data_IF_385904865431
#
_entry.id   IF_385904865431
#
_cell.length_a   1.000
_cell.length_b   1.000
_cell.length_c   1.000
_cell.angle_alpha   90.00
_cell.angle_beta   90.00
_cell.angle_gamma   90.00
#
_symmetry.space_group_name_H-M   'P 1'
#
loop_
_entity.id
_entity.type
_entity.pdbx_description
1 polymer ?
#
# COMPACT_ATOMS: atom_id res chain seq x y z
N UNK A 1 10.02 -18.52 -20.10
CA UNK A 1 10.53 -19.45 -19.57
C UNK A 1 9.68 -19.13 -17.99
N UNK A 2 9.46 -20.02 -17.73
CA UNK A 2 8.41 -19.63 -15.69
C UNK A 2 9.60 -19.20 -15.16
N UNK A 3 8.99 -17.89 -14.32
CA UNK A 3 9.78 -16.86 -13.58
C UNK A 3 9.88 -18.17 -11.91
N UNK A 4 10.47 -17.78 -11.72
CA UNK A 4 11.23 -18.48 -10.55
C UNK A 4 10.33 -17.92 -9.38
N UNK A 5 9.70 -19.20 -8.55
CA UNK A 5 8.30 -18.90 -7.57
C UNK A 5 9.51 -17.61 -6.78
N UNK A 6 8.67 -16.64 -6.18
CA UNK A 6 9.04 -15.74 -5.47
C UNK A 6 8.71 -15.87 -3.61
N UNK A 7 9.17 -15.65 -3.00
CA UNK A 7 9.14 -16.37 -1.03
C UNK A 7 9.02 -15.03 -0.60
N UNK A 8 8.50 -15.28 0.34
CA UNK A 8 7.26 -14.33 1.80
C UNK A 8 7.61 -15.03 2.51
N UNK A 9 8.06 -14.63 3.34
CA UNK A 9 8.26 -14.66 4.95
C UNK A 9 7.47 -14.05 5.62
N UNK A 10 6.29 -14.48 6.52
CA UNK A 10 5.42 -14.39 7.09
C UNK A 10 5.57 -14.46 8.97
N UNK A 11 5.50 -13.58 9.20
CA UNK A 11 5.73 -13.88 10.73
C UNK A 11 4.48 -13.09 11.39
N UNK A 12 3.49 -13.95 12.10
CA UNK A 12 2.45 -13.85 12.70
C UNK A 12 2.03 -14.87 14.27
N UNK A 13 1.25 -14.72 15.07
CA UNK A 13 1.14 -15.25 16.00
C UNK A 13 0.58 -16.40 15.75
N UNK A 14 0.62 -17.58 16.39
CA UNK A 14 0.45 -19.16 15.63
C UNK A 14 -1.58 -19.22 16.13
N UNK A 15 -1.99 -18.45 16.84
CA UNK A 15 -3.56 -18.39 17.44
C UNK A 15 -4.54 -17.17 16.42
N UNK A 16 -4.01 -16.46 15.71
CA UNK A 16 -4.28 -15.80 14.35
C UNK A 16 -4.09 -16.53 13.28
N UNK A 17 -2.61 -17.40 12.98
CA UNK A 17 -2.69 -17.91 11.52
C UNK A 17 -3.80 -17.90 11.05
N UNK A 18 -5.09 -18.50 11.64
CA UNK A 18 -6.40 -19.07 10.99
C UNK A 18 -7.12 -18.19 10.07
N UNK A 19 -6.74 -16.78 10.64
CA UNK A 19 -7.87 -15.95 9.76
C UNK A 19 -7.05 -14.98 8.50
N UNK A 20 -5.84 -15.86 8.25
CA UNK A 20 -5.51 -15.60 6.65
C UNK A 20 -5.52 -16.71 6.14
N UNK A 21 -5.95 -17.69 5.67
CA UNK A 21 -6.48 -19.06 5.24
C UNK A 21 -6.28 -18.68 3.86
N UNK A 22 -7.21 -17.56 3.18
CA UNK A 22 -7.65 -16.96 2.15
C UNK A 22 -6.51 -16.49 1.76
N UNK A 23 -6.13 -15.77 2.15
CA UNK A 23 -4.56 -14.86 1.53
C UNK A 23 -3.50 -16.03 1.47
N UNK A 24 -3.43 -16.99 2.57
CA UNK A 24 -2.15 -17.56 1.69
C UNK A 24 -2.54 -18.97 0.70
N UNK A 25 -4.29 -19.00 0.42
CA UNK A 25 -4.12 -20.03 -0.68
C UNK A 25 -4.30 -19.05 -1.95
N UNK A 26 -4.41 -17.72 -1.66
CA UNK A 26 -4.26 -16.60 -2.90
C UNK A 26 -2.61 -16.20 -3.36
N UNK A 27 -1.88 -16.16 -2.66
CA UNK A 27 -0.18 -16.30 -2.61
C UNK A 27 0.02 -17.39 -3.28
N UNK A 28 0.08 -18.73 -2.78
CA UNK A 28 0.01 -19.81 -3.31
C UNK A 28 -0.29 -20.21 -5.06
N UNK A 29 -1.55 -19.57 -5.02
CA UNK A 29 -2.22 -19.81 -6.45
C UNK A 29 -1.90 -19.17 -7.57
N UNK A 30 -0.66 -18.01 -7.09
CA UNK A 30 0.52 -16.84 -7.51
C UNK A 30 1.41 -17.17 -7.48
N UNK A 31 2.23 -18.76 -7.45
CA UNK A 31 3.22 -19.05 -6.81
C UNK A 31 4.39 -18.56 -6.07
N UNK A 32 3.50 -17.68 -5.38
CA UNK A 32 4.42 -17.10 -3.99
C UNK A 32 4.74 -18.42 -3.04
N UNK A 33 5.54 -18.85 -2.90
CA UNK A 33 6.12 -19.67 -1.32
C UNK A 33 6.26 -18.82 -0.18
N UNK A 34 5.31 -19.33 0.96
CA UNK A 34 5.37 -18.61 1.86
C UNK A 34 5.76 -19.27 3.04
N UNK A 35 6.88 -19.05 3.61
CA UNK A 35 7.30 -19.59 5.19
C UNK A 35 6.88 -18.78 6.40
N UNK A 36 5.94 -19.88 7.26
CA UNK A 36 5.30 -18.76 8.22
C UNK A 36 6.12 -19.16 9.36
N UNK A 37 6.64 -17.82 10.36
CA UNK A 37 7.32 -18.03 11.13
C UNK A 37 6.37 -17.84 12.46
N UNK A 38 5.94 -18.42 13.34
CA UNK A 38 5.24 -18.56 14.57
C UNK A 38 5.97 -17.40 15.55
N UNK A 39 5.05 -16.48 16.14
CA UNK A 39 5.63 -15.39 16.66
C UNK A 39 4.72 -15.23 18.23
N UNK A 40 5.35 -16.47 19.14
CA UNK A 40 4.79 -16.66 20.58
C UNK A 40 4.18 -15.63 21.70
N UNK A 41 5.32 -14.96 21.07
CA UNK A 41 5.91 -13.83 22.07
C UNK A 41 6.33 -12.46 21.69
N UNK A 42 5.75 -11.20 22.15
CA UNK A 42 6.16 -10.20 21.20
C UNK A 42 6.50 -9.20 20.22
N UNK A 43 7.07 -8.55 19.91
CA UNK A 43 7.13 -8.71 18.26
C UNK A 43 8.49 -9.15 18.31
N UNK A 44 8.91 -10.33 17.17
CA UNK A 44 9.78 -10.67 16.81
C UNK A 44 10.93 -9.56 16.26
N UNK A 45 11.86 -9.50 16.29
CA UNK A 45 13.22 -8.92 15.70
C UNK A 45 13.41 -9.06 14.32
N UNK A 46 12.90 -8.11 12.98
CA UNK A 46 12.78 -7.92 11.42
C UNK A 46 13.55 -8.30 11.01
N UNK A 47 15.22 -7.86 11.37
CA UNK A 47 16.33 -8.34 10.87
C UNK A 47 16.77 -9.10 10.91
N UNK A 48 16.63 -10.25 12.48
CA UNK A 48 17.17 -11.39 12.83
C UNK A 48 16.11 -12.45 11.71
N UNK A 49 14.69 -12.30 11.71
CA UNK A 49 13.86 -13.50 10.99
C UNK A 49 14.40 -13.55 9.34
N UNK A 50 14.39 -12.45 8.62
CA UNK A 50 15.67 -12.30 7.42
C UNK A 50 17.10 -12.83 7.27
N UNK A 51 17.62 -12.31 8.43
CA UNK A 51 18.99 -13.49 8.65
C UNK A 51 18.60 -14.90 8.82
N UNK A 52 17.80 -15.81 9.60
CA UNK A 52 17.60 -16.93 9.80
C UNK A 52 16.81 -17.66 8.61
N UNK A 53 16.51 -16.73 8.00
CA UNK A 53 15.79 -17.62 6.65
C UNK A 53 16.66 -18.68 5.72
N UNK A 54 16.27 -19.76 5.54
CA UNK A 54 16.98 -20.31 5.07
C UNK A 54 17.20 -20.55 3.26
N UNK A 55 16.27 -19.99 2.90
CA UNK A 55 16.19 -19.32 1.33
C UNK A 55 15.90 -18.11 1.01
N UNK A 56 16.30 -17.37 -0.06
CA UNK A 56 16.15 -15.69 -0.47
C UNK A 56 14.57 -15.48 -0.24
N UNK A 57 14.45 -14.06 0.64
CA UNK A 57 13.68 -13.74 0.83
C UNK A 57 13.31 -12.47 -0.44
N UNK A 58 11.75 -12.67 -0.96
CA UNK A 58 11.46 -11.59 -1.88
C UNK A 58 10.66 -10.46 -0.74
N UNK A 59 9.75 -10.79 0.19
CA UNK A 59 9.50 -9.77 1.39
C UNK A 59 9.22 -10.23 2.77
N UNK A 60 9.09 -9.78 3.51
CA UNK A 60 8.42 -10.04 4.93
C UNK A 60 7.28 -9.12 5.23
N UNK A 61 6.27 -9.91 5.50
CA UNK A 61 4.91 -9.26 5.85
C UNK A 61 5.10 -9.72 7.49
N UNK A 62 4.69 -8.75 8.47
CA UNK A 62 5.00 -8.52 10.06
C UNK A 62 3.41 -8.34 10.50
N UNK A 63 3.10 -9.47 11.25
CA UNK A 63 1.74 -8.95 11.41
C UNK A 63 1.89 -9.35 13.14
N UNK A 64 1.89 -8.63 13.88
CA UNK A 64 1.49 -8.87 15.33
C UNK A 64 0.42 -7.74 16.38
N UNK A 65 0.70 -7.85 17.51
CA UNK A 65 -0.84 -6.90 18.85
C UNK A 65 -0.50 -5.72 18.18
N UNK A 66 -1.68 -5.14 17.80
CA UNK A 66 -2.11 -4.10 17.34
C UNK A 66 -1.88 -2.86 18.30
N UNK A 67 -1.66 -3.09 19.56
CA UNK A 67 -0.67 -2.28 20.84
C UNK A 67 0.60 -1.81 19.86
N UNK A 68 1.27 -2.15 18.86
CA UNK A 68 2.18 -1.39 18.51
C UNK A 68 2.31 -0.33 17.61
N UNK A 69 3.12 0.37 17.52
CA UNK A 69 2.96 1.73 16.28
C UNK A 69 3.70 1.00 15.33
N UNK A 70 3.31 1.46 13.69
CA UNK A 70 4.03 0.71 13.09
C UNK A 70 5.71 1.55 13.36
N UNK A 71 6.47 2.23 13.98
CA UNK A 71 7.59 3.13 14.00
C UNK A 71 8.39 1.73 15.17
N UNK A 72 7.71 1.09 15.98
CA UNK A 72 8.07 -0.10 16.55
C UNK A 72 8.30 -1.26 16.11
N UNK A 73 7.70 -1.34 15.33
CA UNK A 73 7.37 -2.76 14.13
C UNK A 73 8.03 -2.81 13.33
N UNK A 74 8.65 -1.99 12.80
CA UNK A 74 9.82 -1.82 11.59
C UNK A 74 10.52 -1.04 12.02
N UNK A 75 11.64 -0.56 10.97
CA UNK A 75 12.85 0.77 10.58
C UNK A 75 12.68 1.61 9.95
N UNK A 76 11.73 0.52 8.61
CA UNK A 76 11.49 1.29 7.63
C UNK A 76 11.09 0.47 6.62
N UNK A 77 10.52 0.80 5.69
CA UNK A 77 9.68 0.38 4.13
C UNK A 77 10.50 -1.20 4.05
N UNK A 78 11.43 -1.44 4.15
CA UNK A 78 12.49 -2.46 3.44
C UNK A 78 13.30 -2.37 4.84
N UNK A 79 14.04 -3.88 4.42
CA UNK A 79 15.20 -4.47 5.28
C UNK A 79 15.99 -4.77 4.31
N UNK A 80 17.42 -5.15 4.72
CA UNK A 80 18.27 -5.32 3.95
C UNK A 80 18.50 -6.72 4.07
N UNK A 81 18.77 -7.84 3.04
CA UNK A 81 19.46 -9.29 3.44
C UNK A 81 20.85 -9.14 3.42
N UNK A 82 21.40 -10.09 3.44
CA UNK A 82 23.14 -10.46 3.57
C UNK A 82 24.07 -10.02 2.57
N UNK A 83 23.33 -10.15 1.20
CA UNK A 83 23.56 -9.35 0.43
C UNK A 83 24.01 -8.07 0.01
N UNK A 84 22.98 -7.01 0.83
CA UNK A 84 22.66 -5.81 0.97
C UNK A 84 21.45 -5.50 -0.13
N UNK A 85 20.83 -6.38 -0.19
CA UNK A 85 19.57 -6.04 -1.14
C UNK A 85 18.15 -6.04 -0.30
N UNK A 86 17.65 -4.85 -0.98
CA UNK A 86 16.54 -3.94 -0.19
C UNK A 86 15.66 -4.98 -0.44
N UNK A 87 14.85 -5.76 1.17
CA UNK A 87 14.06 -6.66 1.27
C UNK A 87 12.33 -5.55 1.49
N UNK A 88 11.61 -5.43 0.79
CA UNK A 88 10.19 -5.21 1.25
C UNK A 88 9.92 -5.44 2.67
N UNK A 89 9.34 -4.45 3.44
CA UNK A 89 9.02 -5.27 4.51
C UNK A 89 7.84 -4.65 4.62
N UNK A 90 6.94 -4.97 5.23
CA UNK A 90 5.28 -4.68 5.39
C UNK A 90 5.00 -4.57 7.45
N UNK A 91 4.12 -4.43 7.96
CA UNK A 91 3.35 -4.36 9.40
C UNK A 91 2.29 -4.55 8.56
N UNK A 92 1.10 -5.62 10.03
CA UNK A 92 -0.11 -5.30 9.76
C UNK A 92 0.12 -5.49 11.32
N UNK A 93 -0.85 -4.58 11.68
CA UNK A 93 -1.57 -4.12 13.09
C UNK A 93 -2.67 -5.35 12.97
N UNK A 94 -2.55 -6.53 13.80
CA UNK A 94 -3.83 -7.61 14.41
C UNK A 94 -4.61 -6.95 15.48
N UNK A 95 -5.90 -6.72 14.62
CA UNK A 95 -6.94 -6.38 15.30
C UNK A 95 -7.75 -7.49 15.58
N UNK A 96 -9.21 -7.56 15.91
CA UNK A 96 -9.96 -8.06 15.95
C UNK A 96 -10.48 -9.65 14.82
N UNK A 97 -10.67 -10.89 14.67
CA UNK A 97 -10.86 -11.52 13.74
C UNK A 97 -11.74 -11.61 12.45
N UNK A 98 -12.42 -10.19 12.77
CA UNK A 98 -13.33 -9.81 11.87
C UNK A 98 -12.88 -8.54 11.05
N UNK A 99 -11.75 -7.95 11.42
CA UNK A 99 -10.75 -7.00 10.79
C UNK A 99 -9.33 -7.86 10.11
N UNK A 100 -9.06 -8.86 10.46
CA UNK A 100 -8.37 -9.22 10.46
C UNK A 100 -8.85 -10.47 8.99
N UNK A 101 -9.52 -11.00 8.90
CA UNK A 101 -10.18 -11.40 7.79
C UNK A 101 -10.90 -10.53 6.46
N UNK A 102 -11.10 -9.32 7.38
CA UNK A 102 -11.76 -8.71 5.89
C UNK A 102 -10.04 -8.14 5.19
N UNK A 103 -9.13 -8.15 5.99
CA UNK A 103 -7.62 -7.85 5.69
C UNK A 103 -7.77 -9.14 4.84
N UNK A 104 -7.12 -9.68 4.51
CA UNK A 104 -7.04 -11.11 4.28
C UNK A 104 -7.68 -11.02 3.30
N UNK A 105 -9.40 -11.39 2.79
CA UNK A 105 -10.23 -11.83 1.86
C UNK A 105 -9.75 -10.23 1.10
N UNK A 106 -9.33 -9.08 1.43
CA UNK A 106 -9.28 -7.88 0.25
C UNK A 106 -8.12 -8.27 -0.37
N UNK A 107 -6.62 -8.40 0.46
CA UNK A 107 -5.57 -8.74 -0.09
C UNK A 107 -5.48 -10.46 -1.23
N UNK A 108 -6.26 -11.56 -0.39
CA UNK A 108 -6.83 -12.44 -1.71
C UNK A 108 -7.19 -11.83 -2.97
N UNK A 109 -8.57 -10.96 -3.16
CA UNK A 109 -9.09 -10.71 -3.84
C UNK A 109 -7.90 -10.16 -4.60
N UNK A 110 -7.29 -8.99 -4.44
CA UNK A 110 -6.51 -8.07 -4.96
C UNK A 110 -5.47 -9.57 -5.66
N UNK A 111 -5.30 -10.22 -5.12
CA UNK A 111 -3.96 -11.43 -5.62
C UNK A 111 -4.49 -12.18 -6.78
N UNK A 112 -6.23 -12.09 -6.75
CA UNK A 112 -6.48 -13.23 -7.52
C UNK A 112 -7.10 -12.51 -8.81
N UNK A 113 -6.89 -11.17 -8.75
CA UNK A 113 -7.10 -10.46 -9.79
C UNK A 113 -6.51 -11.18 -11.35
N UNK A 114 -6.97 -11.35 -12.62
CA UNK A 114 -6.62 -11.56 -13.71
C UNK A 114 -6.11 -10.34 -14.55
N UNK A 115 -4.90 -9.76 -13.74
CA UNK A 115 -4.31 -8.54 -13.54
C UNK A 115 -3.79 -8.10 -15.16
N UNK A 116 -4.09 -7.31 -15.55
CA UNK A 116 -3.47 -7.21 -16.98
C UNK A 116 -2.62 -5.85 -17.49
N UNK A 117 -2.63 -4.93 -16.93
CA UNK A 117 -2.16 -3.59 -17.10
C UNK A 117 -2.11 -2.85 -15.77
N UNK A 118 -0.50 -2.49 -15.34
CA UNK A 118 -0.08 -1.39 -14.18
C UNK A 118 -1.38 0.06 -14.61
N UNK A 119 -1.61 0.15 -13.47
CA UNK A 119 -2.93 1.35 -13.24
C UNK A 119 -2.32 2.72 -12.30
N UNK A 120 -2.02 3.64 -12.41
CA UNK A 120 -2.06 4.52 -11.48
C UNK A 120 -3.17 5.98 -11.39
N UNK A 121 -3.63 5.67 -10.32
CA UNK A 121 -4.59 7.03 -10.07
C UNK A 121 -3.64 8.33 -9.31
N UNK A 122 -3.32 9.01 -9.58
CA UNK A 122 -2.22 10.20 -9.63
C UNK A 122 -3.85 11.17 -8.44
N UNK A 123 -3.26 10.82 -7.35
CA UNK A 123 -4.07 11.91 -6.41
C UNK A 123 -2.64 13.24 -5.80
N UNK A 124 -4.00 14.35 -5.22
CA UNK A 124 -2.69 15.66 -5.30
C UNK A 124 -4.17 16.07 -4.26
N UNK A 125 -3.15 17.03 -3.59
CA UNK A 125 -4.21 18.13 -3.00
C UNK A 125 -4.37 19.66 -3.50
N UNK A 126 -5.80 20.13 -4.33
CA UNK A 126 -5.65 21.52 -4.96
C UNK A 126 -4.82 22.45 -4.15
N UNK A 127 -3.45 22.75 -4.11
CA UNK A 127 -2.73 23.40 -3.69
C UNK A 127 -1.15 23.18 -4.75
N UNK A 128 -0.47 24.75 -5.70
CA UNK A 128 -0.24 24.80 -6.18
C UNK A 128 1.65 23.92 -6.21
N UNK A 129 1.98 23.99 -4.85
CA UNK A 129 3.66 22.67 -4.66
C UNK A 129 2.55 20.85 -4.90
N UNK A 130 1.98 20.85 -4.32
CA UNK A 130 2.05 19.49 -4.77
C UNK A 130 1.19 19.22 -6.24
N UNK A 131 -0.03 20.15 -6.66
CA UNK A 131 0.00 20.00 -8.05
C UNK A 131 1.04 20.21 -9.23
N UNK A 132 2.10 20.57 -8.62
CA UNK A 132 3.58 21.10 -9.39
C UNK A 132 4.14 19.66 -8.99
N UNK A 133 3.92 18.93 -8.16
CA UNK A 133 4.79 17.17 -8.19
C UNK A 133 3.86 16.33 -9.04
N UNK A 134 2.52 16.69 -8.73
CA UNK A 134 1.32 15.71 -10.13
C UNK A 134 1.59 16.10 -11.03
N UNK A 135 1.96 17.18 -11.56
CA UNK A 135 1.88 17.14 -12.90
C UNK A 135 3.41 16.64 -13.50
N UNK A 136 4.67 16.65 -13.03
CA UNK A 136 5.67 15.95 -13.19
C UNK A 136 5.97 14.47 -13.14
N UNK A 137 5.02 14.01 -12.50
CA UNK A 137 4.52 12.59 -12.36
C UNK A 137 3.83 12.01 -13.54
N UNK A 138 3.21 12.70 -14.00
CA UNK A 138 2.10 12.87 -15.03
C UNK A 138 2.92 13.40 -16.09
N UNK A 139 3.90 14.03 -16.60
CA UNK A 139 4.69 14.15 -17.42
C UNK A 139 5.75 12.80 -17.84
N UNK A 140 5.96 12.35 -16.42
CA UNK A 140 7.04 10.81 -16.67
C UNK A 140 6.00 9.39 -16.58
N UNK A 141 4.65 9.52 -16.84
CA UNK A 141 4.26 8.66 -17.37
C UNK A 141 2.96 8.69 -17.74
N UNK A 142 2.36 9.67 -18.42
CA UNK A 142 0.99 9.26 -18.91
C UNK A 142 1.22 8.86 -20.25
N UNK A 143 2.60 8.85 -21.52
CA UNK A 143 2.70 8.23 -22.46
C UNK A 143 2.62 6.53 -21.95
N UNK A 144 3.03 6.20 -20.87
CA UNK A 144 3.98 4.53 -20.94
C UNK A 144 2.81 3.66 -19.84
N UNK A 145 2.14 4.31 -19.25
CA UNK A 145 1.02 3.93 -18.02
C UNK A 145 -0.29 4.43 -18.57
N UNK A 146 -1.25 3.17 -17.65
CA UNK A 146 -2.60 3.67 -17.52
C UNK A 146 -2.63 4.69 -16.80
N UNK A 147 -2.95 6.21 -16.51
CA UNK A 147 -2.82 6.98 -15.44
C UNK A 147 -4.00 7.58 -15.51
N UNK A 148 -4.81 8.15 -14.42
CA UNK A 148 -5.56 8.58 -14.37
C UNK A 148 -5.60 9.77 -12.84
N UNK A 149 -5.66 10.81 -13.72
CA UNK A 149 -5.54 12.09 -12.93
C UNK A 149 -6.51 12.32 -12.20
N UNK A 150 -7.07 12.23 -10.79
CA UNK A 150 -7.49 12.75 -10.07
C UNK A 150 -7.38 13.58 -8.42
N UNK A 151 -6.87 14.12 -8.95
CA UNK A 151 -6.10 15.63 -7.92
C UNK A 151 -7.35 16.44 -7.22
N UNK A 152 -6.82 17.08 -6.32
CA UNK A 152 -8.69 17.66 -5.68
C UNK A 152 -9.24 18.94 -6.47
N UNK A 153 -8.67 19.54 -8.09
CA UNK A 153 -8.93 20.43 -8.66
C UNK A 153 -9.73 19.68 -9.60
N UNK A 154 -9.77 18.30 -10.11
CA UNK A 154 -10.41 17.46 -10.26
C UNK A 154 -11.40 16.26 -10.56
N UNK A 155 -11.81 16.34 -9.29
CA UNK A 155 -12.62 15.64 -7.89
C UNK A 155 -13.25 15.73 -6.77
N UNK A 156 -13.83 15.52 -6.57
CA UNK A 156 -14.10 15.62 -4.99
C UNK A 156 -14.34 14.40 -4.16
N UNK A 157 -14.33 14.97 -2.89
CA UNK A 157 -13.85 13.52 -1.36
C UNK A 157 -14.99 12.52 -2.10
N UNK A 158 -16.76 12.52 -2.49
CA UNK A 158 -17.69 12.07 -2.60
C UNK A 158 -17.68 11.56 -4.01
N UNK A 159 -17.03 11.66 -4.94
CA UNK A 159 -16.38 10.98 -6.15
C UNK A 159 -15.12 10.21 -5.81
N UNK A 160 -14.45 10.68 -5.47
CA UNK A 160 -13.15 10.04 -4.99
C UNK A 160 -13.09 8.60 -3.86
N UNK A 161 -14.15 8.48 -3.23
CA UNK A 161 -14.37 7.67 -2.55
C UNK A 161 -14.95 6.29 -2.93
N UNK A 162 -15.73 6.19 -3.82
CA UNK A 162 -16.27 5.28 -4.92
C UNK A 162 -15.13 4.83 -5.76
N UNK A 163 -14.58 6.11 -6.42
CA UNK A 163 -13.33 6.10 -7.59
C UNK A 163 -12.41 5.24 -7.43
N UNK A 164 -11.99 5.15 -5.66
CA UNK A 164 -10.93 4.40 -5.08
C UNK A 164 -11.31 2.64 -4.76
N UNK A 165 -12.54 2.50 -4.89
CA UNK A 165 -13.16 1.30 -4.82
C UNK A 165 -13.62 0.67 -6.23
N UNK A 166 -12.94 1.31 -7.30
CA UNK A 166 -13.44 0.71 -8.81
C UNK A 166 -11.92 -0.52 -9.30
N UNK A 167 -10.92 -1.12 -8.19
CA UNK A 167 -10.27 -2.15 -8.15
C UNK A 167 -9.26 -1.63 -9.20
N UNK A 168 -8.59 -0.30 -9.14
CA UNK A 168 -7.19 0.07 -9.65
C UNK A 168 -5.97 -0.72 -8.91
N UNK A 169 -4.94 -0.69 -9.84
CA UNK A 169 -3.74 -1.36 -8.95
C UNK A 169 -2.88 -0.58 -8.06
N UNK A 170 -2.97 1.11 -8.22
CA UNK A 170 -2.23 2.24 -7.33
C UNK A 170 -3.08 3.34 -7.67
N UNK A 171 -2.75 3.88 -6.28
CA UNK A 171 -3.22 5.50 -6.16
C UNK A 171 -1.99 6.07 -5.42
N UNK A 172 -1.55 7.34 -5.93
CA UNK A 172 -0.08 7.77 -5.37
C UNK A 172 -0.81 9.24 -4.68
N UNK A 173 -0.50 9.41 -3.98
CA UNK A 173 -0.95 10.93 -3.38
C UNK A 173 -0.21 11.39 -2.82
N UNK A 174 0.01 13.25 -3.26
CA UNK A 174 0.97 14.05 -2.85
C UNK A 174 -0.16 15.40 -2.33
N UNK A 175 0.71 15.38 -1.12
CA UNK A 175 -0.19 16.69 -0.32
C UNK A 175 0.11 16.60 1.10
N UNK A 176 -0.44 17.68 2.07
CA UNK A 176 -0.95 17.28 3.32
C UNK A 176 -1.31 16.08 3.84
N UNK A 177 -0.72 15.34 4.88
CA UNK A 177 -1.43 14.08 5.77
C UNK A 177 -1.62 14.39 7.05
N UNK A 178 -1.80 13.81 7.64
CA UNK A 178 -2.24 13.79 9.16
C UNK A 178 -2.27 12.07 9.67
N UNK A 179 -2.17 11.76 10.76
CA UNK A 179 -2.43 10.36 11.64
C UNK A 179 -3.83 9.83 10.58
N UNK A 180 -5.34 10.42 10.95
CA UNK A 180 -6.70 10.01 10.68
C UNK A 180 -6.59 10.26 8.94
N UNK A 181 -5.71 10.73 8.29
CA UNK A 181 -6.11 10.74 6.82
C UNK A 181 -5.35 12.24 6.36
N UNK A 182 -6.16 12.20 4.54
CA UNK A 182 -5.35 13.02 4.32
C UNK A 182 -6.12 14.38 3.91
N UNK A 183 -5.42 15.82 4.24
CA UNK A 183 -6.03 17.43 4.37
C UNK A 183 -6.57 17.64 3.01
N UNK A 184 -6.28 17.29 2.28
CA UNK A 184 -6.93 16.95 0.42
C UNK A 184 -7.97 17.07 0.13
N UNK A 185 -8.98 17.11 -0.67
CA UNK A 185 -10.49 16.59 -1.15
C UNK A 185 -11.89 16.81 0.37
N UNK A 186 -11.46 18.21 1.11
CA UNK A 186 -12.10 18.49 1.83
C UNK A 186 -11.90 17.73 3.01
N UNK A 187 -10.84 17.00 3.56
CA UNK A 187 -10.19 16.08 4.57
C UNK A 187 -10.79 14.71 4.17
N UNK A 188 -10.16 13.62 3.86
CA UNK A 188 -10.42 12.55 3.64
C UNK A 188 -10.38 11.64 5.23
N UNK A 189 -10.66 10.35 5.24
CA UNK A 189 -10.48 9.66 6.67
C UNK A 189 -10.90 8.10 6.33
N UNK A 190 -10.32 7.29 7.26
CA UNK A 190 -11.11 6.28 7.31
C UNK A 190 -12.18 6.15 7.06
N UNK A 191 -13.19 6.74 8.14
CA UNK A 191 -14.49 6.21 8.50
C UNK A 191 -15.18 6.93 7.16
N UNK A 192 -14.54 7.81 6.12
CA UNK A 192 -15.58 7.59 4.72
C UNK A 192 -15.62 6.20 3.82
N UNK A 193 -14.47 5.78 4.29
CA UNK A 193 -14.66 4.36 3.34
C UNK A 193 -14.94 3.00 4.03
N UNK A 194 -16.08 3.22 5.62
CA UNK A 194 -16.70 2.61 6.04
C UNK A 194 -18.38 1.30 5.28
N UNK A 195 -18.22 0.28 5.39
CA UNK A 195 -19.02 -0.56 4.60
C UNK A 195 -20.13 0.08 4.58
N UNK A 196 -20.82 0.75 5.53
CA UNK A 196 -21.88 1.56 5.60
C UNK A 196 -22.29 2.88 4.67
N UNK A 197 -21.54 2.82 4.04
CA UNK A 197 -21.11 4.34 3.03
C UNK A 197 -20.42 3.81 1.72
N UNK A 198 -20.63 2.63 1.50
CA UNK A 198 -20.45 1.98 0.38
C UNK A 198 -21.62 1.69 -0.33
N UNK A 199 -21.18 2.00 -1.66
CA UNK A 199 -22.53 2.01 -3.10
C UNK A 199 -23.75 1.41 -3.02
N UNK A 200 -24.64 2.43 -2.77
CA UNK A 200 -26.14 1.96 -2.56
C UNK A 200 -26.66 0.92 -4.07
N UNK A 201 -25.83 0.81 -4.78
CA UNK A 201 -26.21 0.70 -6.38
C UNK A 201 -26.43 -1.47 -6.38
N UNK A 202 -26.13 -1.44 -5.42
CA UNK A 202 -25.28 -3.14 -5.16
C UNK A 202 -24.19 -3.71 -5.78
N UNK A 203 -23.23 -2.82 -6.75
CA UNK A 203 -22.09 -3.31 -7.04
C UNK A 203 -21.16 -2.91 -6.46
N UNK A 204 -19.99 -4.60 -6.54
CA UNK A 204 -19.46 -4.75 -5.30
C UNK A 204 -18.10 -3.52 -5.62
N UNK A 205 -18.02 -3.35 -4.39
CA UNK A 205 -16.72 -2.48 -4.01
C UNK A 205 -15.59 -3.56 -4.58
N UNK A 206 -13.96 -2.74 -4.90
CA UNK A 206 -13.22 -3.86 -5.62
C UNK A 206 -12.06 -2.54 -5.32
N UNK A 207 -11.31 -3.51 -4.09
CA UNK A 207 -10.11 -2.95 -3.61
C UNK A 207 -9.00 -2.40 -4.33
N UNK A 208 -8.31 -1.37 -3.86
CA UNK A 208 -6.92 -0.90 -4.52
C UNK A 208 -6.21 -1.58 -4.46
N UNK A 209 -5.00 -2.09 -5.32
CA UNK A 209 -4.04 -3.03 -4.88
C UNK A 209 -3.09 -2.30 -3.84
N UNK A 210 -2.58 -1.08 -3.94
CA UNK A 210 -1.84 -0.30 -3.23
C UNK A 210 -2.13 1.14 -3.17
N UNK A 211 -2.22 1.85 -1.54
CA UNK A 211 -2.29 3.25 -1.57
C UNK A 211 -1.05 4.20 -0.77
N UNK A 212 -0.24 4.90 -1.57
CA UNK A 212 0.32 5.22 -1.16
C UNK A 212 0.49 6.76 -0.90
N UNK A 213 1.12 7.78 0.46
CA UNK A 213 1.20 8.37 0.91
C UNK A 213 1.91 9.28 0.60
N UNK A 214 2.29 10.07 0.18
CA UNK A 214 4.06 11.07 0.23
C UNK A 214 3.70 12.50 0.85
N UNK A 215 3.30 12.43 2.16
CA UNK A 215 2.93 13.48 2.68
C UNK A 215 3.26 12.98 4.52
N UNK A 216 3.16 13.97 4.98
CA UNK A 216 3.56 13.68 6.77
C UNK A 216 2.84 12.61 7.34
N UNK A 217 2.73 11.99 8.40
CA UNK A 217 2.00 11.26 9.24
C UNK A 217 0.97 10.50 8.94
N UNK A 218 0.87 10.15 7.86
CA UNK A 218 -0.16 8.78 7.65
C UNK A 218 -0.27 7.72 7.94
N UNK A 219 1.31 7.33 8.61
CA UNK A 219 1.56 6.17 9.14
C UNK A 219 1.85 6.42 10.71
N UNK A 220 1.48 7.60 11.71
CA UNK A 220 1.41 8.04 12.92
C UNK A 220 0.32 7.83 13.39
N UNK A 221 0.27 7.01 14.66
CA UNK A 221 -0.31 6.72 15.94
C UNK A 221 -0.51 8.21 16.90
N UNK A 222 -0.31 9.11 16.48
CA UNK A 222 0.02 10.16 17.39
C UNK A 222 -1.57 10.69 17.52
N UNK A 223 -2.17 11.04 18.52
CA UNK A 223 -3.30 10.80 19.39
C UNK A 223 -4.60 10.19 18.56
N UNK A 224 -4.50 8.71 17.80
CA UNK A 224 -5.58 8.54 17.06
C UNK A 224 -4.83 6.70 17.41
N UNK A 225 -6.37 5.69 17.37
CA UNK A 225 -5.98 4.47 17.55
C UNK A 225 -5.20 3.44 16.86
N UNK A 226 -5.58 3.60 15.57
CA UNK A 226 -4.55 3.42 14.38
C UNK A 226 -4.87 4.53 13.62
N UNK A 227 -3.02 4.22 12.85
CA UNK A 227 -3.12 5.76 12.25
C UNK A 227 -3.69 5.43 10.42
N UNK A 228 -3.95 6.26 9.53
CA UNK A 228 -4.69 6.45 8.22
C UNK A 228 -4.07 5.13 7.25
N UNK A 229 -2.78 5.18 7.41
CA UNK A 229 -2.22 3.74 6.66
C UNK A 229 -2.46 2.02 6.99
N UNK A 230 -2.72 2.44 8.53
CA UNK A 230 -3.29 0.91 9.10
C UNK A 230 -4.44 0.91 8.41
N UNK A 231 -5.80 1.66 8.76
CA UNK A 231 -6.86 1.96 8.50
C UNK A 231 -7.11 1.43 6.52
N UNK A 232 -6.21 1.67 6.37
CA UNK A 232 -6.66 1.76 5.10
C UNK A 232 -6.53 -0.24 4.39
N UNK A 233 -5.78 -0.89 4.61
CA UNK A 233 -5.65 -2.40 4.48
C UNK A 233 -6.82 -3.07 5.21
N UNK A 234 -7.01 -2.33 7.12
CA UNK A 234 -8.00 -2.77 7.76
C UNK A 234 -9.82 -2.97 7.44
N UNK A 235 -9.68 -1.88 6.25
CA UNK A 235 -10.86 -1.77 6.20
C UNK A 235 -11.52 -1.97 4.32
N UNK A 236 -10.51 -2.88 4.40
CA UNK A 236 -10.81 -3.32 2.75
C UNK A 236 -10.66 -2.21 1.53
N UNK A 237 -9.86 -1.37 1.84
CA UNK A 237 -9.76 0.00 0.79
C UNK A 237 -8.65 -0.48 0.21
N UNK A 238 -7.58 -0.92 0.59
CA UNK A 238 -6.47 -1.71 -0.90
C UNK A 238 -6.06 -2.83 0.46
N UNK A 239 -5.13 -3.49 -0.33
CA UNK A 239 -4.27 -4.62 -0.20
C UNK A 239 -3.27 -4.11 0.76
N UNK A 240 -2.49 -3.13 0.21
CA UNK A 240 -1.58 -2.38 0.95
C UNK A 240 -1.06 -1.20 1.27
N UNK A 241 -1.03 -0.22 1.85
CA UNK A 241 -0.67 1.40 2.03
C UNK A 241 1.03 1.53 2.26
N UNK A 242 1.24 2.92 2.06
CA UNK A 242 2.58 3.53 2.15
C UNK A 242 1.89 4.97 3.36
N UNK A 243 2.75 4.71 4.35
CA UNK A 243 2.38 6.20 4.66
C UNK A 243 3.68 6.61 5.73
N UNK A 244 4.15 7.93 6.19
CA UNK A 244 5.00 8.89 6.89
C UNK A 244 4.69 8.21 8.84
N UNK A 245 5.36 8.07 9.07
CA UNK A 245 5.32 7.85 10.63
C UNK A 245 5.88 9.16 11.15
N UNK A 246 6.44 10.44 10.60
CA UNK A 246 6.89 11.83 11.03
C UNK A 246 6.71 12.91 9.85
N UNK A 247 7.35 13.88 9.83
CA UNK A 247 7.51 14.76 8.90
C UNK A 247 8.25 14.57 7.73
N UNK A 248 7.83 14.82 6.68
CA UNK A 248 8.67 14.38 5.38
C UNK A 248 9.25 15.68 4.96
N UNK A 249 10.28 16.10 3.96
CA UNK A 249 10.51 17.10 3.20
C UNK A 249 9.93 16.70 2.23
N UNK A 250 9.05 18.48 1.89
CA UNK A 250 8.62 18.63 0.77
C UNK A 250 9.86 17.32 -0.36
N UNK A 251 11.26 17.89 -0.77
CA UNK A 251 12.23 17.43 -1.74
C UNK A 251 11.95 15.86 -1.31
N UNK A 252 12.23 15.25 -0.47
CA UNK A 252 12.24 13.71 0.39
C UNK A 252 11.10 13.35 -0.74
N UNK A 253 9.46 13.71 -0.61
CA UNK A 253 8.80 13.39 -1.21
C UNK A 253 8.40 13.20 -2.75
N UNK A 254 9.08 14.37 -3.07
CA UNK A 254 10.15 14.22 -4.94
C UNK A 254 10.66 13.54 -5.40
N UNK A 255 11.74 13.45 -4.62
CA UNK A 255 12.74 12.22 -4.83
C UNK A 255 12.01 10.97 -4.59
N UNK A 256 10.85 11.00 -3.85
CA UNK A 256 9.83 9.20 -4.05
C UNK A 256 8.95 9.23 -5.33
N UNK A 257 8.60 10.19 -5.45
CA UNK A 257 7.75 10.36 -6.26
C UNK A 257 8.49 10.16 -7.82
N UNK A 258 9.49 10.44 -8.28
CA UNK A 258 10.47 10.17 -8.82
C UNK A 258 10.85 8.62 -9.03
N UNK A 259 11.63 8.48 -8.19
CA UNK A 259 11.99 6.97 -7.84
C UNK A 259 11.04 6.29 -8.41
N UNK A 260 9.38 6.14 -7.50
CA UNK A 260 8.17 5.29 -8.13
C UNK A 260 8.26 5.25 -9.45
N UNK A 261 8.42 6.88 -10.10
CA UNK A 261 8.07 6.80 -11.72
C UNK A 261 8.78 5.65 -12.36
N UNK A 262 10.08 5.94 -12.40
CA UNK A 262 11.48 5.20 -12.40
C UNK A 262 11.36 3.86 -12.26
N UNK A 263 10.73 3.32 -10.82
CA UNK A 263 10.41 1.86 -10.73
C UNK A 263 9.33 0.83 -11.33
N UNK A 264 8.03 1.93 -11.68
CA UNK A 264 7.24 1.47 -12.23
C UNK A 264 7.54 1.28 -13.86
N UNK A 265 8.29 2.63 -14.59
CA UNK A 265 8.68 1.98 -15.90
C UNK A 265 9.59 1.13 -16.10
N UNK A 266 10.58 0.43 -15.04
CA UNK A 266 11.27 -0.62 -15.07
C UNK A 266 10.47 -1.71 -14.66
N UNK A 267 8.94 -1.63 -14.27
CA UNK A 267 8.54 -2.68 -14.38
C UNK A 267 8.13 -3.55 -13.30
N UNK A 268 7.91 -2.83 -12.17
CA UNK A 268 7.67 -2.96 -10.28
C UNK A 268 6.46 -3.49 -10.63
N UNK A 269 6.29 -4.97 -10.11
CA UNK A 269 5.07 -5.87 -10.38
C UNK A 269 3.88 -5.40 -8.97
N UNK A 270 4.84 -5.49 -7.75
CA UNK A 270 4.17 -5.41 -6.99
C UNK A 270 4.24 -4.14 -5.80
N UNK A 271 4.09 -3.74 -4.71
CA UNK A 271 4.21 -2.60 -3.96
C UNK A 271 5.21 -2.88 -2.91
N UNK A 272 6.03 -4.16 -3.01
CA UNK A 272 7.20 -3.82 -2.09
C UNK A 272 7.92 -4.03 -3.07
N UNK A 273 8.11 -4.36 -4.77
CA UNK A 273 9.54 -4.10 -5.18
C UNK A 273 9.41 -2.41 -5.67
N UNK A 274 8.18 -1.87 -5.98
CA UNK A 274 8.08 -0.43 -6.39
C UNK A 274 8.74 0.58 -5.06
N UNK A 275 8.50 0.11 -4.07
CA UNK A 275 8.39 0.99 -2.29
C UNK A 275 10.82 0.39 -2.58
N UNK A 276 10.91 -0.48 -2.77
CA UNK A 276 12.60 -1.19 -2.58
C UNK A 276 13.24 -0.12 -3.49
N UNK A 277 12.91 -0.66 -4.75
CA UNK A 277 13.87 0.20 -6.07
C UNK A 277 13.19 1.58 -6.25
N UNK A 278 12.10 2.23 -5.98
CA UNK A 278 12.07 3.83 -6.03
C UNK A 278 12.09 4.19 -4.75
N UNK A 279 12.97 4.24 -4.03
CA UNK A 279 13.31 4.41 -2.51
C UNK A 279 14.43 5.44 -2.78
N UNK A 280 14.53 6.60 -2.68
CA UNK A 280 15.47 7.72 -2.94
C UNK A 280 16.97 7.07 -2.07
N UNK A 281 18.06 7.68 -2.52
CA UNK A 281 19.24 7.21 -1.78
C UNK A 281 19.57 7.74 -0.61
N UNK A 282 19.22 8.50 -0.52
CA UNK A 282 19.05 8.99 1.19
C UNK A 282 18.21 8.23 2.48
N UNK A 283 18.90 7.76 3.41
CA UNK A 283 18.63 6.97 4.19
C UNK A 283 17.06 7.89 5.11
N UNK A 284 17.68 8.81 5.26
CA UNK A 284 16.83 9.58 6.04
C UNK A 284 15.08 9.91 5.60
N UNK A 285 15.74 10.09 4.05
CA UNK A 285 14.25 10.02 3.06
C UNK A 285 13.29 8.69 3.53
N UNK A 286 13.79 7.80 3.65
CA UNK A 286 13.26 6.33 3.47
C UNK A 286 12.65 5.98 5.19
N UNK A 287 13.31 6.47 6.29
CA UNK A 287 13.37 6.05 7.72
C UNK A 287 12.03 6.37 8.53
N UNK A 288 11.51 7.55 7.50
CA UNK A 288 10.07 8.36 7.87
C UNK A 288 8.45 7.12 7.61
N UNK A 289 8.98 6.44 6.56
CA UNK A 289 7.90 5.73 5.89
C UNK A 289 8.02 4.26 6.68
N UNK A 290 6.53 4.02 5.92
CA UNK A 290 6.36 2.88 6.42
C UNK A 290 5.34 2.00 5.55
N UNK A 291 5.75 0.88 5.20
CA UNK A 291 4.50 -0.26 4.30
C UNK A 291 3.86 -0.83 5.33
N UNK A 292 2.09 -0.75 5.10
CA UNK A 292 1.49 -1.89 5.92
C UNK A 292 0.36 -2.64 4.53
N UNK A 293 0.07 -4.11 5.36
CA UNK A 293 -0.35 -4.79 4.68
C UNK A 293 0.24 -5.50 3.84
N UNK A 294 -0.37 -5.80 2.62
CA UNK A 294 0.38 -7.27 1.89
C UNK A 294 1.67 -6.42 0.89
N UNK A 295 2.94 -7.18 0.92
CA UNK A 295 4.37 -5.96 0.70
C UNK A 295 4.33 -6.98 -1.41
N UNK A 296 3.45 -8.01 -1.29
CA UNK A 296 3.11 -8.39 -2.37
C UNK A 296 1.82 -7.81 -3.47
N UNK A 297 1.18 -7.33 -2.77
CA UNK A 297 -0.05 -6.95 -3.80
C UNK A 297 0.65 -6.24 -4.83
N UNK A 298 -0.07 -6.75 -6.07
CA UNK A 298 -0.10 -6.46 -7.18
C UNK A 298 -0.66 -5.08 -8.13
N UNK A 299 0.32 -4.26 -8.38
CA UNK A 299 -0.11 -2.97 -9.09
C UNK A 299 -0.61 -2.87 -10.20
N UNK A 300 -1.51 -3.89 -10.83
CA UNK A 300 -1.92 -4.36 -12.02
C UNK A 300 -3.08 -4.37 -11.87
N UNK A 301 -4.04 -3.68 -12.83
CA UNK A 301 -6.00 -4.14 -12.77
C UNK A 301 -6.27 -4.32 -13.91
N UNK A 302 -7.80 -4.96 -13.74
CA UNK A 302 -7.88 -5.76 -14.62
C UNK A 302 -9.11 -4.76 -15.55
N UNK A 303 -8.97 -4.75 -16.77
CA UNK A 303 -9.75 -4.11 -17.77
C UNK A 303 -10.75 -3.18 -17.60
N UNK A 304 -12.04 -4.50 -17.31
CA UNK A 304 -13.35 -3.82 -16.27
C UNK A 304 -12.94 -2.76 -15.17
N UNK A 305 -11.86 -3.14 -14.15
CA UNK A 305 -11.25 -2.35 -13.73
C UNK A 305 -11.44 -0.81 -14.16
N UNK A 306 -10.30 -1.21 -15.15
CA UNK A 306 -9.82 0.19 -15.83
C UNK A 306 -11.35 1.24 -16.65
N UNK A 307 -12.35 0.13 -17.45
CA UNK A 307 -13.22 1.47 -17.87
C UNK A 307 -13.74 1.78 -16.21
N UNK A 308 -14.40 1.34 -15.50
CA UNK A 308 -15.10 2.16 -14.30
C UNK A 308 -14.34 2.78 -13.93
N UNK A 309 -13.35 3.20 -13.46
CA UNK A 309 -12.48 3.97 -13.52
C UNK A 309 -12.17 4.94 -14.32
N UNK A 310 -12.46 4.91 -15.96
CA UNK A 310 -12.56 5.88 -16.50
C UNK A 310 -13.50 6.29 -16.68
N UNK A 311 -14.60 6.20 -16.14
CA UNK A 311 -16.04 6.77 -16.31
C UNK A 311 -16.41 6.99 -14.43
N UNK A 312 -15.49 7.41 -13.90
CA UNK A 312 -15.84 8.37 -12.80
C UNK A 312 -16.03 9.70 -13.18
N UNK A 313 -16.85 10.22 -12.73
CA UNK A 313 -17.01 11.71 -12.89
C UNK A 313 -15.73 13.07 -12.82
N UNK A 314 -15.02 13.46 -13.35
CA UNK A 314 -14.24 14.89 -12.90
C UNK A 314 -15.02 15.88 -13.76
N UNK A 315 -14.23 16.90 -13.52
CA UNK A 315 -14.83 18.41 -13.13
C UNK A 315 -13.34 18.65 -14.72
N UNK A 316 -13.93 19.81 -15.65
CA UNK A 316 -12.87 20.20 -16.29
C UNK A 316 -12.71 21.49 -16.55
#
# INVERSE_FOLDING_TARGET
>A
MPEAPRHLLFAVPREQQPDFGELLAAWRERGIEVEIVACDAGLPEPQALLQQADAPVDALLLAGSGRYAPSSALPGPWLRDRTGRRIPAAWLPLRGRDANRRFAATAARVQRRAAQQVSVALLGQWHPQYLHVADRIEALLADRLRLLRWTGETITRDALVPALATGLGLGLYVGHGRPMGWVGYHGVRGRHFEPERQQPDGSAAEPLGALLSLCCRTASRRRVGLSYAEQVPLLGIAAASLGAIGDTLHTDNTRWAVGLCDALLAGARSIGELVARGAPASPAACASYRLIGDPMAPLAAESAALARAGAVPTFG
#
